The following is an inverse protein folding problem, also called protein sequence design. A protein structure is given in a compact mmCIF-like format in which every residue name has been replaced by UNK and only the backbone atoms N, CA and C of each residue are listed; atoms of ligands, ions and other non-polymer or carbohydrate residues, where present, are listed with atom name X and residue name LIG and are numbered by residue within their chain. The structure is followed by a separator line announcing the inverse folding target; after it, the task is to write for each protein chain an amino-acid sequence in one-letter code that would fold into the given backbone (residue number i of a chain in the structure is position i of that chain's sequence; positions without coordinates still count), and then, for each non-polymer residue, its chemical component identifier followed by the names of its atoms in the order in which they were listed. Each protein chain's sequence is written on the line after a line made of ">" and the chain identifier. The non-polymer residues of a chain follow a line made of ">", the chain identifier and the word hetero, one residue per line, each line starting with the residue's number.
data_IF_918999195292
#
_entry.id   IF_918999195292
#
_cell.length_a   1.000
_cell.length_b   1.000
_cell.length_c   1.000
_cell.angle_alpha   90.00
_cell.angle_beta   90.00
_cell.angle_gamma   90.00
#
_symmetry.space_group_name_H-M   'P 1'
#
loop_
_entity.id
_entity.type
_entity.pdbx_description
1 polymer ?
#
# COMPACT_ATOMS: atom_id res chain seq x y z
N UNK A 1 -7.09 15.12 -27.34
CA UNK A 1 -6.52 14.40 -26.20
C UNK A 1 -6.39 12.90 -26.54
N UNK A 2 -5.54 12.21 -26.11
CA UNK A 2 -5.96 10.56 -26.14
C UNK A 2 -6.41 9.59 -25.65
N UNK A 3 -6.71 10.20 -24.37
CA UNK A 3 -7.97 9.85 -23.87
C UNK A 3 -9.42 10.09 -24.16
N UNK A 4 -9.52 11.19 -24.87
CA UNK A 4 -10.98 11.72 -25.96
C UNK A 4 -10.95 10.52 -26.90
N UNK A 5 -10.16 10.25 -27.24
CA UNK A 5 -9.83 9.47 -28.62
C UNK A 5 -10.35 8.21 -28.04
N UNK A 6 -9.57 7.37 -27.09
CA UNK A 6 -10.01 6.17 -25.91
C UNK A 6 -11.29 5.65 -25.79
N UNK A 7 -12.14 7.31 -25.26
CA UNK A 7 -13.23 7.09 -24.80
C UNK A 7 -14.58 6.91 -26.39
N UNK A 8 -14.25 7.63 -27.35
CA UNK A 8 -14.52 7.05 -28.73
C UNK A 8 -14.65 6.31 -28.83
N UNK A 9 -13.24 5.26 -28.73
CA UNK A 9 -13.36 4.08 -29.60
C UNK A 9 -13.90 2.54 -28.37
N UNK A 10 -14.20 3.08 -27.29
CA UNK A 10 -15.04 2.77 -26.08
C UNK A 10 -16.64 2.81 -25.74
N UNK A 11 -16.65 3.57 -27.19
CA UNK A 11 -18.21 4.22 -27.50
C UNK A 11 -18.61 4.39 -25.68
N UNK A 12 -18.02 5.49 -25.52
CA UNK A 12 -18.42 6.01 -23.86
C UNK A 12 -18.28 5.28 -22.99
N UNK A 13 -17.49 4.52 -22.81
CA UNK A 13 -17.94 3.18 -21.31
C UNK A 13 -17.31 4.11 -20.51
N UNK A 14 -17.67 4.31 -19.63
CA UNK A 14 -17.04 4.74 -18.05
C UNK A 14 -15.22 4.05 -18.13
N UNK A 15 -14.13 5.56 -17.90
CA UNK A 15 -13.29 5.43 -17.14
C UNK A 15 -12.21 5.57 -16.66
N UNK A 16 -12.26 4.13 -15.67
CA UNK A 16 -11.39 5.23 -14.46
C UNK A 16 -9.80 5.71 -14.47
N UNK A 17 -8.97 6.35 -14.33
CA UNK A 17 -8.26 7.16 -14.72
C UNK A 17 -7.06 7.46 -13.51
N UNK A 18 -5.85 6.37 -12.89
CA UNK A 18 -5.00 6.45 -11.87
C UNK A 18 -3.99 7.28 -12.74
N UNK A 19 -3.60 8.54 -11.79
CA UNK A 19 -2.54 9.69 -12.24
C UNK A 19 -1.41 9.22 -11.12
N UNK A 20 -0.83 8.95 -11.08
CA UNK A 20 0.25 8.30 -9.99
C UNK A 20 1.68 8.95 -10.05
N UNK A 21 2.20 9.86 -10.81
CA UNK A 21 3.33 10.15 -12.18
C UNK A 21 3.59 11.96 -10.71
N UNK A 22 4.91 11.94 -10.72
CA UNK A 22 5.17 13.57 -10.54
C UNK A 22 6.34 13.81 -11.25
N UNK A 23 5.75 14.72 -11.74
CA UNK A 23 5.39 15.70 -12.55
C UNK A 23 4.11 14.61 -13.26
N UNK A 24 3.14 15.53 -13.06
CA UNK A 24 1.25 14.79 -14.12
C UNK A 24 1.41 14.43 -15.15
N UNK A 25 1.18 13.02 -15.81
CA UNK A 25 1.15 12.65 -17.39
C UNK A 25 -0.09 12.76 -17.62
N UNK A 26 -1.32 13.05 -17.07
CA UNK A 26 -2.26 13.11 -17.84
C UNK A 26 -2.73 14.69 -17.72
N UNK A 27 -3.67 15.63 -18.52
CA UNK A 27 -3.99 16.54 -18.70
C UNK A 27 -5.32 16.79 -17.24
N UNK A 28 -5.23 17.77 -16.74
CA UNK A 28 -6.07 18.01 -15.35
C UNK A 28 -7.79 18.26 -16.33
N UNK A 29 -7.82 19.03 -17.77
CA UNK A 29 -8.71 18.78 -18.28
C UNK A 29 -9.56 17.90 -18.67
N UNK A 30 -9.10 16.25 -18.94
CA UNK A 30 -9.63 15.26 -18.54
C UNK A 30 -10.66 14.66 -17.63
N UNK A 31 -10.58 15.66 -16.72
CA UNK A 31 -11.69 15.67 -15.81
C UNK A 31 -12.93 15.78 -16.15
N UNK A 32 -13.38 16.69 -17.22
CA UNK A 32 -14.39 17.37 -17.96
C UNK A 32 -14.55 16.68 -18.57
N UNK A 33 -14.16 15.64 -19.01
CA UNK A 33 -14.77 14.23 -19.61
C UNK A 33 -15.77 13.89 -18.96
N UNK A 34 -17.04 14.31 -19.57
CA UNK A 34 -18.04 13.39 -18.41
C UNK A 34 -18.12 11.19 -18.89
N UNK A 35 -17.47 10.91 -19.20
CA UNK A 35 -17.39 9.60 -18.85
C UNK A 35 -15.65 8.67 -18.72
N UNK A 36 -14.89 9.96 -18.24
CA UNK A 36 -13.86 9.94 -17.26
C UNK A 36 -13.46 10.34 -15.78
N UNK A 37 -13.16 9.38 -15.24
CA UNK A 37 -12.71 9.39 -13.72
C UNK A 37 -11.43 9.29 -13.34
N UNK A 38 -10.85 10.71 -13.33
CA UNK A 38 -9.58 11.03 -12.84
C UNK A 38 -9.02 10.81 -11.64
N UNK A 39 -8.25 10.27 -11.14
CA UNK A 39 -7.25 10.19 -9.67
C UNK A 39 -6.29 10.36 -9.75
N UNK A 40 -5.98 11.33 -8.86
CA UNK A 40 -4.54 11.86 -8.42
C UNK A 40 -3.84 11.06 -7.68
N UNK A 41 -2.30 11.60 -7.29
CA UNK A 41 -1.56 10.94 -5.66
C UNK A 41 -2.92 11.57 -4.44
N UNK A 42 -2.61 12.81 -5.04
CA UNK A 42 -3.41 13.42 -3.67
C UNK A 42 -4.77 12.98 -2.85
N UNK A 43 -5.42 12.68 -4.04
CA UNK A 43 -6.99 11.58 -3.75
C UNK A 43 -6.82 10.57 -2.97
N UNK A 44 -5.30 9.62 -3.60
CA UNK A 44 -4.95 8.90 -2.83
C UNK A 44 -4.47 8.81 -1.68
N UNK A 45 -3.87 9.87 -1.20
CA UNK A 45 -3.47 10.40 0.56
C UNK A 45 -4.85 9.87 1.67
N UNK A 46 -5.28 10.42 1.56
CA UNK A 46 -6.50 9.87 2.06
C UNK A 46 -6.97 8.18 2.10
N UNK A 47 -6.80 7.29 1.41
CA UNK A 47 -6.74 6.01 1.47
C UNK A 47 -5.37 5.42 2.13
N UNK A 48 -4.51 6.22 1.49
CA UNK A 48 -3.29 5.95 2.33
C UNK A 48 -3.35 6.01 3.56
N UNK A 49 -3.77 7.27 4.83
CA UNK A 49 -3.80 7.55 6.46
C UNK A 49 -4.56 6.10 6.99
N UNK A 50 -5.49 5.84 6.16
CA UNK A 50 -6.20 4.42 6.88
C UNK A 50 -5.14 3.25 6.95
N UNK A 51 -4.79 2.59 5.87
CA UNK A 51 -3.30 1.89 5.68
C UNK A 51 -2.63 1.90 6.27
N UNK A 52 -1.78 3.15 6.60
CA UNK A 52 -0.96 3.54 7.49
C UNK A 52 -1.34 2.87 9.12
N UNK A 53 -2.36 3.57 10.00
CA UNK A 53 -2.94 2.99 10.92
C UNK A 53 -3.02 1.63 11.16
N UNK A 54 -3.51 0.50 10.03
CA UNK A 54 -3.48 -0.85 9.91
C UNK A 54 -2.15 -1.13 10.10
N UNK A 55 -0.89 -0.94 9.24
CA UNK A 55 0.17 -0.96 9.41
C UNK A 55 0.95 -0.81 10.66
N UNK A 56 0.71 0.27 11.12
CA UNK A 56 1.08 0.07 12.65
C UNK A 56 0.87 -1.13 13.61
N UNK A 57 -0.58 -1.26 13.86
CA UNK A 57 -1.27 -2.19 14.64
C UNK A 57 -0.20 -3.55 14.04
N UNK A 58 -0.48 -4.07 13.05
CA UNK A 58 0.06 -4.68 12.27
C UNK A 58 2.05 -4.94 12.77
N UNK A 59 2.90 -4.24 12.57
CA UNK A 59 4.01 -3.87 13.13
C UNK A 59 4.53 -4.06 14.84
N UNK A 60 3.41 -4.03 15.58
CA UNK A 60 3.09 -3.73 16.68
C UNK A 60 2.96 -5.35 17.32
N UNK A 61 2.44 -5.97 16.37
CA UNK A 61 1.73 -7.24 16.72
C UNK A 61 2.90 -8.41 16.12
N UNK A 62 3.75 -8.10 14.68
CA UNK A 62 5.08 -8.21 14.58
C UNK A 62 6.35 -8.67 15.81
N UNK A 63 6.31 -7.09 16.33
CA UNK A 63 7.29 -7.04 17.59
C UNK A 63 7.02 -8.17 18.58
N UNK A 64 5.66 -7.98 18.75
CA UNK A 64 5.52 -9.07 19.94
C UNK A 64 5.77 -10.45 19.73
N UNK A 65 5.67 -11.17 18.29
CA UNK A 65 5.43 -12.11 18.30
C UNK A 65 7.52 -12.44 18.38
N UNK A 66 7.75 -11.35 17.64
CA UNK A 66 9.56 -11.71 17.78
C UNK A 66 10.26 -11.38 19.91
N UNK A 67 9.53 -10.48 20.33
CA UNK A 67 10.45 -10.72 21.44
C UNK A 67 9.80 -11.69 22.31
N UNK A 68 8.79 -12.11 21.92
CA UNK A 68 8.21 -13.85 22.41
C UNK A 68 9.14 -15.29 21.76
N UNK A 69 9.64 -15.21 20.66
CA UNK A 69 10.08 -16.15 20.03
C UNK A 69 11.79 -15.84 20.90
N UNK A 70 12.48 -14.61 20.45
CA UNK A 70 13.35 -14.17 21.38
C UNK A 70 13.83 -15.16 22.82
N UNK A 71 12.33 -14.43 23.51
CA UNK A 71 13.07 -15.35 25.16
C UNK A 71 13.13 -17.02 25.21
N UNK A 72 12.09 -17.36 24.29
CA UNK A 72 12.07 -19.03 24.28
C UNK A 72 13.21 -19.43 23.07
N UNK A 73 14.10 -18.90 22.43
CA UNK A 73 15.17 -18.83 22.07
C UNK A 73 16.29 -19.18 23.22
N UNK A 74 16.41 -17.88 23.88
CA UNK A 74 17.18 -17.59 25.08
C UNK A 74 17.05 -18.94 26.27
N UNK A 75 15.69 -19.08 26.86
CA UNK A 75 15.45 -19.71 27.70
C UNK A 75 16.06 -21.53 27.06
N UNK A 76 16.04 -21.70 25.76
CA UNK A 76 16.05 -23.20 25.13
C UNK A 76 17.98 -23.07 24.84
N UNK A 77 18.55 -21.98 24.80
CA UNK A 77 20.23 -21.92 24.87
C UNK A 77 20.61 -22.37 26.50
N UNK A 78 19.92 -21.13 27.34
CA UNK A 78 20.30 -21.69 28.99
C UNK A 78 20.50 -22.43 29.54
N UNK A 79 18.99 -23.68 29.05
CA UNK A 79 18.64 -25.05 29.58
C UNK A 79 19.91 -26.07 28.58
N UNK A 80 20.22 -25.77 27.34
CA UNK A 80 21.26 -26.70 26.62
C UNK A 80 22.25 -26.45 27.26
N UNK A 81 22.90 -25.31 27.58
CA UNK A 81 24.01 -25.13 28.57
C UNK A 81 24.62 -25.80 29.92
N UNK A 82 23.30 -25.58 30.33
CA UNK A 82 23.23 -26.40 31.72
C UNK A 82 23.29 -28.39 31.50
N UNK A 83 23.41 -28.17 30.23
CA UNK A 83 23.25 -29.89 30.01
C UNK A 83 24.71 -30.22 29.29
N UNK A 84 25.83 -29.25 29.00
CA UNK A 84 26.96 -29.71 28.76
C UNK A 84 27.82 -30.71 29.72
N UNK A 85 28.72 -31.85 29.19
CA UNK A 85 29.09 -32.68 30.22
C UNK A 85 30.40 -31.62 30.27
N UNK A 86 30.86 -32.16 31.72
CA UNK A 86 32.39 -31.68 32.50
C UNK A 86 33.36 -32.87 31.54
#
# INVERSE_FOLDING_TARGET
>A
VQVEQALRARKRKPMLLFDLAVPRDIEASVAELGDAYLYTVDDLERAVEDNRRGRREAADQAEAIIDLQVARYVETLQANARQAPL
#
